data_IF_583625371558
#
_entry.id   IF_583625371558
#
_cell.length_a   1.000
_cell.length_b   1.000
_cell.length_c   1.000
_cell.angle_alpha   90.00
_cell.angle_beta   90.00
_cell.angle_gamma   90.00
#
_symmetry.space_group_name_H-M   'P 1'
#
loop_
_entity.id
_entity.type
_entity.pdbx_description
1 polymer ?
#
# COMPACT_ATOMS: atom_id res chain seq x y z
N UNK A 1 -62.75 6.97 38.37
CA UNK A 1 -62.78 8.66 38.27
C UNK A 1 -61.21 9.48 37.70
N UNK A 2 -61.63 9.36 36.55
CA UNK A 2 -61.80 10.88 35.61
C UNK A 2 -61.04 11.69 36.18
N UNK A 3 -60.56 12.87 35.14
CA UNK A 3 -60.68 12.96 33.78
C UNK A 3 -59.14 14.08 33.47
N UNK A 4 -59.40 14.24 32.33
CA UNK A 4 -58.71 15.35 31.38
C UNK A 4 -57.78 16.65 32.54
N UNK A 5 -56.71 16.97 31.47
CA UNK A 5 -56.36 18.21 30.51
C UNK A 5 -55.35 17.84 30.03
N UNK A 6 -56.11 17.59 28.05
CA UNK A 6 -55.76 18.88 27.19
C UNK A 6 -54.74 19.46 26.43
N UNK A 7 -53.60 18.69 25.91
CA UNK A 7 -54.14 18.80 24.00
C UNK A 7 -53.43 19.90 23.60
N UNK A 8 -52.78 20.04 22.76
CA UNK A 8 -52.49 20.49 21.52
C UNK A 8 -51.39 20.34 20.70
N UNK A 9 -50.63 19.90 19.98
CA UNK A 9 -50.75 19.82 18.17
C UNK A 9 -49.80 21.09 17.88
N UNK A 10 -49.13 21.45 17.20
CA UNK A 10 -48.62 21.02 15.51
C UNK A 10 -47.39 21.25 14.97
N UNK A 11 -46.60 21.16 14.26
CA UNK A 11 -46.74 21.29 12.63
C UNK A 11 -45.55 20.32 12.16
N UNK A 12 -45.68 19.90 11.32
CA UNK A 12 -44.24 20.02 9.79
C UNK A 12 -43.80 18.51 9.64
N UNK A 13 -43.71 17.66 8.92
CA UNK A 13 -43.39 18.01 7.27
C UNK A 13 -42.09 18.85 7.52
N UNK A 14 -41.33 18.02 6.50
CA UNK A 14 -41.07 17.01 5.27
C UNK A 14 -39.48 16.98 5.04
N UNK A 15 -39.68 16.26 3.95
CA UNK A 15 -38.03 15.26 3.53
C UNK A 15 -37.03 16.32 2.67
N UNK A 16 -35.75 16.10 3.27
CA UNK A 16 -34.62 16.37 2.43
C UNK A 16 -33.75 15.34 2.02
N UNK A 17 -33.92 14.91 0.51
CA UNK A 17 -33.01 14.05 -0.34
C UNK A 17 -31.22 14.98 -0.28
N UNK A 18 -30.49 14.14 -0.13
CA UNK A 18 -29.22 14.59 -0.37
C UNK A 18 -28.13 13.66 0.27
N UNK A 19 -27.26 13.60 -0.44
CA UNK A 19 -26.00 13.81 -1.69
C UNK A 19 -25.52 12.31 -1.44
N UNK A 20 -24.93 11.85 -2.12
CA UNK A 20 -23.91 10.61 -2.28
C UNK A 20 -22.64 11.78 -2.34
N UNK A 21 -22.05 11.77 -1.12
CA UNK A 21 -20.52 12.14 -0.65
C UNK A 21 -19.43 11.34 -1.23
N UNK A 22 -18.94 11.58 -2.41
CA UNK A 22 -17.81 10.67 -2.52
C UNK A 22 -16.55 11.40 -1.84
N UNK A 23 -15.92 10.19 -1.14
CA UNK A 23 -15.01 10.54 -0.18
C UNK A 23 -13.59 10.34 -1.25
N UNK A 24 -13.54 11.58 -1.83
CA UNK A 24 -12.27 11.11 -2.48
C UNK A 24 -10.46 10.98 -1.32
N UNK A 25 -10.44 9.98 -1.73
CA UNK A 25 -8.72 10.06 -0.72
C UNK A 25 -8.13 10.79 -1.73
N UNK A 26 -7.47 11.98 -1.13
CA UNK A 26 -6.38 12.66 -2.06
C UNK A 26 -5.61 11.99 -0.97
N UNK A 27 -4.77 10.87 -1.78
CA UNK A 27 -3.04 10.45 -1.51
C UNK A 27 -2.45 11.17 -2.07
N UNK A 28 -1.77 12.45 -1.65
CA UNK A 28 -0.47 13.50 -1.72
C UNK A 28 0.07 13.03 -0.96
N UNK A 29 0.87 11.76 -1.76
CA UNK A 29 2.46 11.30 -1.58
C UNK A 29 3.49 12.16 -2.92
N UNK A 30 3.45 12.94 -2.22
CA UNK A 30 4.64 13.55 -3.13
C UNK A 30 5.89 13.33 -1.94
N UNK A 31 6.69 12.13 -1.91
CA UNK A 31 7.96 11.66 -1.83
C UNK A 31 8.56 11.76 -3.16
N UNK A 32 9.25 13.13 -4.02
CA UNK A 32 10.42 13.02 -4.94
C UNK A 32 11.59 13.26 -3.92
N UNK A 33 12.00 11.83 -3.72
CA UNK A 33 13.45 11.73 -3.21
C UNK A 33 14.23 11.24 -4.56
N UNK A 34 14.93 12.75 -4.55
CA UNK A 34 15.89 12.79 -5.49
C UNK A 34 17.08 11.67 -5.46
N UNK A 35 17.07 10.64 -6.02
CA UNK A 35 17.66 9.52 -6.25
C UNK A 35 18.97 9.67 -7.14
N UNK A 36 19.98 10.64 -6.60
CA UNK A 36 21.72 10.80 -7.22
C UNK A 36 22.46 9.97 -6.91
N UNK A 37 22.85 9.06 -7.92
CA UNK A 37 24.23 8.03 -7.00
C UNK A 37 23.01 6.36 -6.98
N UNK A 38 24.29 5.92 -7.88
CA UNK A 38 23.90 4.33 -7.49
C UNK A 38 24.05 3.72 -6.53
N UNK A 39 23.73 4.19 -5.10
CA UNK A 39 23.45 3.15 -4.26
C UNK A 39 22.96 2.04 -3.81
N UNK A 40 23.67 0.88 -3.51
CA UNK A 40 23.28 -0.57 -3.66
C UNK A 40 22.15 -1.00 -2.93
N UNK A 41 21.25 -0.04 -2.45
CA UNK A 41 19.98 -0.16 -1.68
C UNK A 41 19.02 0.75 -2.35
N UNK A 42 19.18 1.65 -3.39
CA UNK A 42 18.13 2.22 -4.10
C UNK A 42 17.49 1.85 -5.25
N UNK A 43 16.15 1.31 -5.78
CA UNK A 43 15.90 1.31 -6.82
C UNK A 43 15.13 1.87 -7.00
N UNK A 44 15.18 2.76 -8.53
CA UNK A 44 13.91 3.15 -9.39
C UNK A 44 13.54 2.55 -10.42
N UNK A 45 12.35 1.99 -10.29
CA UNK A 45 11.46 1.56 -11.03
C UNK A 45 10.82 2.52 -11.89
N UNK A 46 11.14 2.15 -13.72
CA UNK A 46 10.40 2.94 -14.70
C UNK A 46 9.97 2.02 -15.39
N UNK A 47 8.13 2.44 -15.69
CA UNK A 47 7.37 1.41 -15.54
C UNK A 47 6.96 2.00 -17.37
N UNK A 48 6.70 0.73 -18.16
CA UNK A 48 6.91 0.39 -19.51
C UNK A 48 5.37 1.71 -20.26
N UNK A 49 4.61 1.52 -19.44
CA UNK A 49 3.34 1.97 -19.86
C UNK A 49 3.12 2.27 -18.49
N UNK A 50 2.23 3.76 -18.26
CA UNK A 50 2.06 3.90 -16.75
C UNK A 50 0.64 2.97 -16.32
N UNK A 51 0.89 2.50 -14.77
CA UNK A 51 -0.29 1.61 -14.27
C UNK A 51 -1.14 2.44 -13.71
N UNK A 52 -2.07 2.22 -13.59
CA UNK A 52 -3.37 2.92 -12.87
C UNK A 52 -3.82 1.45 -11.29
N UNK A 53 -3.70 2.08 -10.52
CA UNK A 53 -4.34 1.19 -9.29
C UNK A 53 -4.77 2.34 -8.32
N UNK A 54 -6.37 2.16 -7.76
CA UNK A 54 -6.80 2.53 -7.05
C UNK A 54 -7.27 4.21 -7.19
N UNK A 55 -7.06 4.46 -8.44
CA UNK A 55 -7.31 6.04 -8.77
C UNK A 55 -5.71 6.97 -8.52
N UNK A 56 -5.02 6.20 -8.08
CA UNK A 56 -3.16 6.72 -8.44
C UNK A 56 -2.79 5.86 -9.41
N UNK A 57 -1.90 7.02 -10.62
CA UNK A 57 -1.06 6.88 -11.44
C UNK A 57 0.25 6.78 -11.67
N UNK A 58 0.63 5.25 -11.13
CA UNK A 58 2.60 5.02 -11.58
C UNK A 58 3.17 5.41 -12.72
N UNK A 59 3.94 5.93 -13.26
CA UNK A 59 5.10 5.93 -14.07
C UNK A 59 6.54 6.15 -13.73
N UNK A 60 6.37 5.81 -12.48
CA UNK A 60 8.06 5.89 -11.79
C UNK A 60 7.38 5.30 -9.97
N UNK A 61 8.50 4.58 -9.65
CA UNK A 61 8.59 4.15 -8.38
C UNK A 61 10.24 3.94 -7.48
N UNK A 62 10.16 4.34 -6.82
CA UNK A 62 11.39 4.47 -5.63
C UNK A 62 11.00 3.92 -5.06
N UNK A 63 12.19 2.43 -4.96
CA UNK A 63 12.42 1.21 -3.76
C UNK A 63 13.74 2.09 -2.99
N UNK A 64 13.73 2.40 -1.77
CA UNK A 64 14.71 2.62 -1.08
C UNK A 64 14.97 1.74 0.54
N UNK A 65 15.59 0.29 -0.36
CA UNK A 65 15.74 -0.68 0.78
C UNK A 65 16.77 -0.49 1.74
N UNK A 66 17.50 0.55 1.79
CA UNK A 66 18.57 0.79 2.87
C UNK A 66 18.01 1.78 4.00
N UNK A 67 16.26 2.13 4.11
CA UNK A 67 15.71 2.44 4.99
C UNK A 67 15.22 1.48 5.67
N UNK A 68 14.86 0.30 5.47
CA UNK A 68 14.09 -0.78 5.97
C UNK A 68 14.92 -1.12 7.14
N UNK A 69 14.04 -1.77 8.19
CA UNK A 69 15.26 -2.28 9.65
C UNK A 69 14.35 -3.14 9.90
N UNK A 70 15.12 -4.09 10.74
CA UNK A 70 14.94 -5.35 11.74
C UNK A 70 13.42 -5.04 11.92
N UNK A 71 13.32 -4.42 12.28
CA UNK A 71 11.41 -4.17 12.54
C UNK A 71 10.00 -4.01 11.62
N UNK A 72 10.53 -3.97 10.10
CA UNK A 72 9.77 -4.38 8.72
C UNK A 72 10.23 -5.65 8.48
N UNK A 73 11.65 -6.45 8.73
CA UNK A 73 11.60 -7.69 8.43
C UNK A 73 11.14 -8.76 9.39
N UNK A 74 10.92 -8.30 10.73
CA UNK A 74 9.94 -8.99 11.51
C UNK A 74 8.34 -8.71 11.30
N UNK A 75 7.58 -7.77 10.56
CA UNK A 75 6.97 -7.39 10.59
C UNK A 75 6.41 -8.40 9.14
N UNK A 76 7.16 -7.97 7.88
CA UNK A 76 6.93 -9.14 6.66
C UNK A 76 6.38 -10.31 7.75
N UNK A 77 7.42 -11.27 8.30
CA UNK A 77 7.55 -12.66 8.60
C UNK A 77 5.91 -12.82 9.66
N UNK A 78 5.67 -12.20 10.30
CA UNK A 78 4.29 -12.13 11.37
C UNK A 78 3.64 -11.93 9.90
N UNK A 79 3.53 -10.83 9.16
CA UNK A 79 2.14 -11.02 8.67
C UNK A 79 2.19 -12.43 7.43
N UNK A 80 3.22 -12.45 7.10
CA UNK A 80 3.24 -14.37 6.47
C UNK A 80 2.47 -15.23 7.45
N UNK A 81 3.14 -15.26 8.56
CA UNK A 81 2.64 -16.49 9.74
C UNK A 81 1.23 -16.23 9.70
N UNK A 82 0.69 -14.96 9.77
CA UNK A 82 -1.10 -14.92 10.28
C UNK A 82 -1.66 -15.06 8.44
N UNK A 83 -0.86 -15.61 7.65
CA UNK A 83 -1.42 -15.72 6.45
C UNK A 83 -1.06 -17.20 5.82
N UNK A 84 -0.96 -18.10 6.91
CA UNK A 84 -0.48 -19.64 7.06
C UNK A 84 0.76 -19.60 6.18
N UNK A 85 1.70 -18.47 5.87
CA UNK A 85 2.41 -19.07 4.93
C UNK A 85 4.20 -18.70 5.74
N UNK A 86 4.91 -19.53 5.56
CA UNK A 86 6.58 -19.50 5.79
C UNK A 86 7.88 -19.66 4.73
N UNK A 87 8.40 -18.09 5.02
CA UNK A 87 9.18 -17.97 3.96
C UNK A 87 10.50 -18.50 4.49
N UNK A 88 11.32 -20.27 4.26
CA UNK A 88 12.37 -19.94 5.20
C UNK A 88 13.53 -19.28 4.58
N UNK A 89 13.53 -19.17 2.63
CA UNK A 89 14.84 -18.46 2.12
C UNK A 89 13.42 -17.18 2.26
N UNK A 90 13.83 -15.91 2.42
CA UNK A 90 13.84 -14.69 2.02
C UNK A 90 14.02 -14.30 0.62
N UNK A 91 14.91 -14.60 -0.03
CA UNK A 91 15.45 -14.47 -1.04
C UNK A 91 15.03 -15.23 -2.02
N UNK A 92 13.96 -15.96 -1.86
CA UNK A 92 13.80 -16.90 -2.95
C UNK A 92 11.94 -17.03 -3.03
N UNK A 93 11.74 -16.25 -1.48
CA UNK A 93 10.44 -16.46 -1.30
C UNK A 93 9.80 -15.17 -1.90
N UNK A 94 8.52 -14.78 -3.03
CA UNK A 94 8.50 -13.82 -3.86
C UNK A 94 7.14 -13.66 -2.80
N UNK A 95 6.56 -13.41 -2.38
CA UNK A 95 5.32 -13.01 -1.03
C UNK A 95 6.53 -12.39 -0.10
N UNK A 96 7.49 -12.99 0.18
CA UNK A 96 8.58 -11.53 1.34
C UNK A 96 9.07 -10.86 0.45
N UNK A 97 9.51 -11.03 -0.93
CA UNK A 97 10.46 -10.03 -1.59
C UNK A 97 9.08 -8.92 -2.10
N UNK A 98 8.01 -9.26 -2.49
CA UNK A 98 6.95 -8.91 -2.96
C UNK A 98 6.84 -7.26 -1.39
N UNK A 99 6.29 -8.10 -0.20
CA UNK A 99 6.22 -7.27 0.87
C UNK A 99 7.49 -6.26 1.38
N UNK A 100 8.69 -6.66 1.05
CA UNK A 100 9.55 -5.88 0.81
C UNK A 100 9.64 -4.67 0.34
N UNK A 101 9.88 -4.88 -0.81
CA UNK A 101 9.14 -3.70 -1.83
C UNK A 101 8.32 -2.84 -1.41
N UNK A 102 7.58 -3.28 -1.19
CA UNK A 102 5.71 -2.47 -1.04
C UNK A 102 6.74 -1.61 0.66
N UNK A 103 6.85 -1.81 1.26
CA UNK A 103 7.61 -1.27 2.58
C UNK A 103 8.76 -0.33 1.63
N UNK A 104 9.53 -1.26 0.95
CA UNK A 104 10.58 0.24 0.22
C UNK A 104 10.19 1.24 0.00
N UNK A 105 9.51 1.15 -1.24
CA UNK A 105 8.58 2.34 -2.00
C UNK A 105 7.08 3.19 -0.74
N UNK A 106 7.19 2.25 0.44
CA UNK A 106 5.98 3.01 1.34
C UNK A 106 4.54 2.47 0.47
N UNK A 107 4.66 1.94 -0.13
CA UNK A 107 3.11 1.55 -1.17
C UNK A 107 2.53 0.33 -0.39
N UNK A 108 1.27 0.21 -0.46
CA UNK A 108 0.51 -1.06 -0.32
C UNK A 108 1.05 -2.55 -1.16
N UNK A 109 1.33 -3.58 -0.02
CA UNK A 109 1.32 -4.84 -0.95
C UNK A 109 0.35 -5.23 -2.11
N UNK A 110 -0.90 -4.63 -2.13
CA UNK A 110 -1.63 -5.21 -3.11
C UNK A 110 -1.68 -4.37 -4.79
N UNK A 111 -0.88 -2.97 -4.40
CA UNK A 111 -0.69 -2.34 -5.69
C UNK A 111 0.59 -3.40 -6.40
N UNK A 112 1.52 -3.88 -5.92
CA UNK A 112 2.39 -4.65 -6.01
C UNK A 112 1.97 -6.14 -7.24
N UNK A 113 0.30 -6.36 -6.27
CA UNK A 113 -0.02 -7.86 -6.83
C UNK A 113 -0.86 -7.36 -7.98
N UNK A 114 -0.98 -6.32 -8.27
CA UNK A 114 -1.94 -5.30 -9.13
C UNK A 114 -0.91 -5.60 -10.41
N UNK A 115 0.44 -5.22 -10.39
CA UNK A 115 1.03 -4.56 -11.33
C UNK A 115 1.20 -5.91 -12.38
N UNK A 116 1.80 -5.66 -13.87
CA UNK A 116 1.98 -6.12 -14.53
C UNK A 116 3.13 -7.73 -14.50
N UNK A 117 2.97 -8.67 -14.61
CA UNK A 117 3.95 -9.81 -14.55
C UNK A 117 5.24 -9.31 -14.63
N UNK A 118 5.69 -8.49 -16.11
CA UNK A 118 7.22 -7.59 -16.13
C UNK A 118 7.51 -7.17 -14.94
N UNK A 119 6.81 -6.44 -14.78
CA UNK A 119 7.20 -4.88 -13.72
C UNK A 119 7.04 -5.65 -12.03
N UNK A 120 6.17 -6.02 -11.70
CA UNK A 120 6.52 -6.82 -10.91
C UNK A 120 7.68 -7.75 -10.22
N UNK A 121 8.26 -8.67 -11.63
CA UNK A 121 9.08 -9.65 -11.37
C UNK A 121 10.38 -8.70 -11.72
N UNK A 122 10.81 -7.18 -12.37
CA UNK A 122 12.02 -6.93 -11.83
C UNK A 122 11.48 -5.93 -10.75
N UNK A 123 10.99 -5.59 -10.03
CA UNK A 123 11.04 -4.76 -8.87
C UNK A 123 11.12 -5.93 -7.49
N UNK A 124 10.45 -7.23 -7.29
CA UNK A 124 11.16 -8.29 -6.85
C UNK A 124 12.34 -8.70 -6.55
N UNK A 125 12.61 -9.03 -8.07
CA UNK A 125 14.36 -9.35 -8.71
C UNK A 125 15.19 -8.29 -7.57
N UNK A 126 15.53 -6.81 -7.65
CA UNK A 126 15.57 -5.75 -6.63
C UNK A 126 15.92 -6.08 -5.63
N UNK A 127 14.57 -6.42 -4.92
CA UNK A 127 14.41 -6.97 -3.30
C UNK A 127 15.37 -7.91 -3.21
N UNK A 128 15.30 -9.09 -4.13
CA UNK A 128 15.91 -10.17 -3.53
C UNK A 128 17.17 -9.57 -3.69
N UNK A 129 18.07 -9.17 -4.65
CA UNK A 129 19.57 -9.08 -5.01
C UNK A 129 20.12 -8.04 -3.81
N UNK A 130 18.66 -7.56 -2.96
CA UNK A 130 19.27 -6.53 -2.03
C UNK A 130 19.30 -7.54 -0.90
N UNK A 131 18.17 -8.11 -0.23
CA UNK A 131 18.56 -9.43 0.59
C UNK A 131 19.84 -10.08 0.13
N UNK A 132 20.50 -10.87 -0.69
CA UNK A 132 21.80 -11.37 -0.89
C UNK A 132 22.76 -10.47 -0.92
N UNK A 133 22.66 -8.93 -1.01
CA UNK A 133 23.88 -8.09 -0.53
C UNK A 133 24.05 -8.04 0.89
N UNK A 134 22.92 -8.16 1.53
CA UNK A 134 22.77 -8.00 3.01
C UNK A 134 22.67 -8.96 3.91
N UNK A 135 23.32 -10.16 2.96
CA UNK A 135 23.63 -11.64 3.75
C UNK A 135 22.89 -12.61 4.07
N UNK A 136 21.37 -12.36 3.46
CA UNK A 136 20.30 -13.84 3.34
C UNK A 136 20.74 -14.39 2.30
#
# INVERSE_FOLDING_TARGET
>A
MSDKVTNIAEIGAEQATGAAEAATPTSTTEAAGKATGGDVGVYTHKFKRPFEYSGATYTELTFNFERLTGRDMVAIETEMQMNNEYALSPEISRNFQSKLAARAAGIGSDVLDAMPLPEFNRITNAARDFLLSTGY
#
